data_IF_659423568526
#
_entry.id   IF_659423568526
#
_cell.length_a   1.000
_cell.length_b   1.000
_cell.length_c   1.000
_cell.angle_alpha   90.00
_cell.angle_beta   90.00
_cell.angle_gamma   90.00
#
_symmetry.space_group_name_H-M   'P 1'
#
loop_
_entity.id
_entity.type
_entity.pdbx_description
1 polymer ?
#
# COMPACT_ATOMS: atom_id res chain seq x y z
N UNK A 1 -17.03 17.37 -2.72
CA UNK A 1 -15.84 16.91 -2.03
C UNK A 1 -14.89 16.89 -2.86
N UNK A 2 -13.55 17.12 -2.75
CA UNK A 2 -12.44 17.07 -3.06
C UNK A 2 -11.67 16.27 -2.65
N UNK A 3 -11.02 15.17 -2.96
CA UNK A 3 -9.91 14.70 -2.48
C UNK A 3 -8.62 14.02 -3.02
N UNK A 4 -7.64 14.10 -2.46
CA UNK A 4 -6.35 14.15 -2.93
C UNK A 4 -5.68 12.60 -2.33
N UNK A 5 -5.17 11.60 -3.08
CA UNK A 5 -4.54 10.69 -2.39
C UNK A 5 -2.95 10.30 -3.23
N UNK A 6 -2.08 9.66 -1.75
CA UNK A 6 -0.64 9.61 -2.49
C UNK A 6 -0.72 8.03 -2.12
N UNK A 7 -0.34 7.16 -2.21
CA UNK A 7 0.49 5.81 -1.82
C UNK A 7 2.02 5.69 -2.49
N UNK A 8 2.73 4.62 -2.12
CA UNK A 8 3.95 3.99 -2.45
C UNK A 8 4.63 5.05 -2.43
N UNK A 9 4.88 5.60 -1.09
CA UNK A 9 5.60 7.08 -1.13
C UNK A 9 7.21 7.12 -0.74
N UNK A 10 7.64 5.65 -0.41
CA UNK A 10 8.98 5.17 -0.15
C UNK A 10 9.90 5.69 0.22
N UNK A 11 9.91 7.32 0.74
CA UNK A 11 11.32 8.07 1.14
C UNK A 11 11.64 7.06 1.72
N UNK A 12 13.35 7.85 2.08
CA UNK A 12 14.08 6.86 2.77
C UNK A 12 15.25 8.06 3.31
N UNK A 13 15.07 7.96 4.64
CA UNK A 13 15.69 9.13 5.08
C UNK A 13 17.08 8.38 5.41
N UNK A 14 18.01 9.17 6.08
CA UNK A 14 19.50 9.40 6.33
C UNK A 14 19.76 7.96 6.86
N UNK A 15 19.63 6.99 8.25
CA UNK A 15 19.62 5.98 8.27
C UNK A 15 19.13 4.67 7.64
N UNK A 16 18.04 4.71 7.16
CA UNK A 16 17.83 3.87 6.17
C UNK A 16 18.14 3.73 4.70
N UNK A 17 18.88 5.04 4.40
CA UNK A 17 19.39 5.04 2.82
C UNK A 17 20.98 4.26 3.37
N UNK A 18 21.48 4.51 4.45
CA UNK A 18 22.79 4.22 4.93
C UNK A 18 22.50 2.44 4.86
N UNK A 19 21.82 1.89 5.60
CA UNK A 19 21.52 0.19 5.80
C UNK A 19 20.98 -0.30 4.49
N UNK A 20 20.33 0.60 3.10
CA UNK A 20 19.82 -0.05 2.46
C UNK A 20 21.32 0.07 1.53
N UNK A 21 22.38 0.73 1.37
CA UNK A 21 23.75 0.83 0.71
C UNK A 21 24.34 -0.27 1.67
N UNK A 22 23.93 -0.40 2.42
CA UNK A 22 25.26 -1.53 3.72
C UNK A 22 24.64 -2.62 3.01
N UNK A 23 23.83 -3.17 2.47
CA UNK A 23 22.87 -4.21 2.82
C UNK A 23 23.26 -4.82 0.86
N UNK A 24 22.88 -3.77 0.04
CA UNK A 24 23.67 -3.32 -1.14
C UNK A 24 25.24 -3.66 -1.44
N UNK A 25 26.00 -3.56 -0.57
CA UNK A 25 27.27 -3.95 -0.53
C UNK A 25 27.80 -5.48 -0.28
N UNK A 26 27.17 -5.61 0.97
CA UNK A 26 26.90 -6.79 1.68
C UNK A 26 26.97 -8.06 0.29
N UNK A 27 25.90 -7.88 -0.26
CA UNK A 27 24.44 -8.47 -1.60
C UNK A 27 26.40 -8.41 -2.87
N UNK A 28 26.45 -7.34 -3.41
CA UNK A 28 27.79 -7.16 -3.92
C UNK A 28 29.29 -7.60 -3.97
N UNK A 29 29.67 -8.10 -2.13
CA UNK A 29 30.85 -8.58 -1.74
C UNK A 29 30.53 -10.12 -1.74
N UNK A 30 29.28 -10.79 -1.59
CA UNK A 30 29.08 -11.63 -1.82
C UNK A 30 29.40 -12.25 -3.08
N UNK A 31 29.79 -11.90 -4.18
CA UNK A 31 30.48 -12.42 -5.92
C UNK A 31 30.81 -13.61 -5.53
N UNK A 32 31.64 -14.72 -4.51
CA UNK A 32 32.31 -15.33 -5.19
C UNK A 32 30.89 -16.53 -4.84
N UNK A 33 30.27 -16.93 -4.36
CA UNK A 33 29.07 -17.96 -4.51
C UNK A 33 28.02 -17.31 -5.47
N UNK A 34 27.73 -16.46 -5.79
CA UNK A 34 26.05 -16.43 -6.66
C UNK A 34 26.12 -17.12 -8.31
N UNK A 35 26.03 -18.51 -8.27
CA UNK A 35 26.15 -18.97 -8.98
C UNK A 35 24.89 -19.15 -10.02
N UNK A 36 23.91 -18.38 -9.86
CA UNK A 36 22.87 -18.20 -10.74
C UNK A 36 22.71 -16.88 -11.41
N UNK A 37 23.04 -16.50 -13.30
CA UNK A 37 23.04 -15.47 -13.83
C UNK A 37 20.96 -14.85 -13.33
N UNK A 38 20.44 -15.73 -13.11
CA UNK A 38 19.45 -14.91 -12.29
C UNK A 38 19.34 -13.77 -10.79
N UNK A 39 20.03 -14.43 -9.99
CA UNK A 39 20.03 -13.41 -9.07
C UNK A 39 20.71 -12.08 -9.33
N UNK A 40 21.52 -12.48 -10.60
CA UNK A 40 22.81 -11.27 -11.00
C UNK A 40 21.51 -10.21 -11.80
N UNK A 41 20.33 -10.52 -12.08
CA UNK A 41 19.33 -9.94 -13.06
C UNK A 41 18.79 -9.51 -12.04
N UNK A 42 18.12 -10.46 -11.01
CA UNK A 42 17.07 -9.62 -10.33
C UNK A 42 17.66 -8.17 -9.68
N UNK A 43 18.80 -8.62 -8.86
CA UNK A 43 19.60 -7.72 -8.46
C UNK A 43 19.52 -6.38 -8.99
N UNK A 44 20.20 -6.43 -10.48
CA UNK A 44 20.19 -5.32 -11.18
C UNK A 44 19.06 -4.70 -11.38
N UNK A 45 17.99 -5.98 -11.71
CA UNK A 45 16.65 -5.00 -11.59
C UNK A 45 15.80 -4.32 -10.50
N UNK A 46 16.56 -5.01 -9.66
CA UNK A 46 15.88 -4.17 -8.40
C UNK A 46 17.11 -2.56 -8.15
N UNK A 47 18.00 -2.52 -8.06
CA UNK A 47 18.52 -1.22 -8.07
C UNK A 47 18.53 -0.40 -9.18
N UNK A 48 18.15 -0.76 -10.62
CA UNK A 48 17.84 -0.15 -11.69
C UNK A 48 16.15 0.29 -11.54
N UNK A 49 15.49 -0.52 -10.64
CA UNK A 49 13.68 0.17 -10.97
C UNK A 49 13.59 0.48 -9.41
N UNK A 50 14.14 -0.12 -8.25
CA UNK A 50 13.77 0.49 -6.61
C UNK A 50 14.62 1.27 -6.35
N UNK A 51 15.64 0.80 -6.14
CA UNK A 51 16.69 2.16 -5.30
C UNK A 51 17.48 3.10 -6.26
N UNK A 52 16.91 3.51 -7.30
CA UNK A 52 17.48 4.63 -8.30
C UNK A 52 17.04 6.07 -7.45
N UNK A 53 18.08 6.48 -7.04
CA UNK A 53 18.48 7.47 -6.55
C UNK A 53 17.16 7.94 -5.28
N UNK A 54 17.65 7.95 -4.00
CA UNK A 54 16.70 8.14 -2.79
C UNK A 54 16.07 9.71 -3.13
N UNK A 55 17.39 10.46 -2.91
CA UNK A 55 17.30 12.14 -3.46
C UNK A 55 15.75 12.54 -4.35
N UNK A 56 16.05 11.82 -5.43
CA UNK A 56 14.65 11.79 -6.38
C UNK A 56 13.52 11.14 -5.90
N UNK A 57 13.14 10.33 -5.09
CA UNK A 57 12.09 10.04 -4.28
C UNK A 57 11.62 11.49 -3.52
N UNK A 58 12.35 11.72 -2.70
CA UNK A 58 12.06 12.94 -2.12
C UNK A 58 11.66 14.03 -2.55
N UNK A 59 11.96 14.37 -3.85
CA UNK A 59 11.95 15.25 -4.81
C UNK A 59 10.55 15.39 -5.27
N UNK A 60 10.76 14.13 -5.62
CA UNK A 60 9.08 13.60 -6.23
C UNK A 60 7.97 14.01 -4.88
N UNK A 61 8.77 13.26 -3.78
CA UNK A 61 7.15 13.66 -2.85
C UNK A 61 6.89 14.84 -2.50
N UNK A 62 8.28 15.84 -2.39
CA UNK A 62 7.75 17.41 -1.78
C UNK A 62 7.02 17.49 -3.23
N UNK A 63 7.39 17.51 -4.44
CA UNK A 63 6.88 17.91 -5.70
C UNK A 63 5.01 17.77 -5.29
N UNK A 64 4.94 16.32 -5.28
CA UNK A 64 3.48 15.89 -5.18
C UNK A 64 2.61 16.52 -4.06
N UNK A 65 3.60 16.70 -2.76
CA UNK A 65 2.37 17.60 -1.75
C UNK A 65 2.47 19.34 -2.05
N UNK A 66 3.14 19.78 -2.92
CA UNK A 66 2.93 21.19 -3.47
C UNK A 66 1.79 20.99 -4.68
N UNK A 67 1.76 19.95 -5.69
CA UNK A 67 0.70 19.76 -6.32
C UNK A 67 -0.74 19.76 -6.01
N UNK A 68 -0.35 19.13 -4.54
CA UNK A 68 -2.09 18.83 -3.55
C UNK A 68 -2.42 19.95 -2.96
N UNK A 69 -1.50 20.74 -2.36
CA UNK A 69 -1.67 22.07 -1.79
C UNK A 69 -2.50 22.71 -3.07
N UNK A 70 -2.06 22.76 -3.90
CA UNK A 70 -2.58 23.72 -5.30
C UNK A 70 -3.76 22.77 -5.75
N UNK A 71 -4.42 21.93 -5.26
CA UNK A 71 -5.19 21.12 -5.67
C UNK A 71 -6.87 21.73 -4.76
N UNK A 72 -6.33 22.06 -3.66
CA UNK A 72 -6.80 22.59 -2.27
C UNK A 72 -8.10 21.63 -1.72
N UNK A 73 -7.55 20.01 -1.43
CA UNK A 73 -8.70 18.71 -1.34
C UNK A 73 -9.03 19.14 -0.09
N UNK A 74 -10.32 18.88 0.24
CA UNK A 74 -11.04 18.74 1.53
C UNK A 74 -10.46 17.53 2.32
N UNK A 75 -9.99 16.79 1.90
CA UNK A 75 -9.43 15.28 1.90
C UNK A 75 -7.92 15.15 1.79
N UNK A 76 -6.94 14.90 2.16
CA UNK A 76 -6.01 13.84 1.96
C UNK A 76 -6.01 12.48 2.80
N UNK A 77 -5.77 11.34 1.48
CA UNK A 77 -5.59 10.12 1.75
C UNK A 77 -4.22 9.57 1.95
N UNK A 78 -3.11 9.48 2.84
CA UNK A 78 -1.69 8.34 2.60
C UNK A 78 -2.29 6.94 2.70
N UNK A 79 -2.20 6.43 1.43
CA UNK A 79 -2.21 5.01 1.53
C UNK A 79 -1.53 3.84 1.52
N UNK A 80 -0.79 4.16 2.57
CA UNK A 80 0.59 3.44 2.94
C UNK A 80 1.76 3.62 2.33
N UNK A 81 2.98 2.60 2.53
CA UNK A 81 4.16 2.65 2.37
C UNK A 81 4.81 3.79 1.80
N UNK A 82 5.25 4.34 3.45
CA UNK A 82 5.71 5.76 3.93
C UNK A 82 6.88 5.66 3.19
N UNK A 83 8.03 4.51 4.15
CA UNK A 83 9.54 4.22 4.25
C UNK A 83 9.69 2.95 3.22
N UNK A 84 11.33 2.72 2.91
CA UNK A 84 12.00 1.97 2.21
C UNK A 84 11.62 0.29 2.55
N UNK A 85 11.46 -0.04 3.59
CA UNK A 85 11.27 -0.97 4.41
C UNK A 85 12.95 -1.81 4.20
N UNK A 86 14.28 -1.11 4.75
CA UNK A 86 14.94 -1.39 4.18
C UNK A 86 15.19 -2.47 4.64
N UNK A 87 15.45 -2.60 5.96
CA UNK A 87 15.01 -4.27 7.05
C UNK A 87 14.38 -5.15 6.96
N UNK A 88 13.25 -4.87 5.82
CA UNK A 88 11.84 -5.98 5.92
C UNK A 88 11.17 -6.08 7.33
N UNK A 89 11.07 -5.37 7.91
CA UNK A 89 10.03 -5.46 9.17
C UNK A 89 9.43 -4.21 9.74
N UNK A 90 9.27 -3.61 8.59
CA UNK A 90 8.49 -2.39 8.86
C UNK A 90 9.01 -1.33 9.48
N UNK A 91 8.01 -0.84 10.74
CA UNK A 91 8.01 0.45 11.55
C UNK A 91 8.57 -0.48 12.47
N UNK A 92 9.07 -1.48 13.47
CA UNK A 92 9.68 -2.04 14.24
C UNK A 92 11.44 -1.55 13.51
N UNK A 93 11.69 -1.33 12.44
CA UNK A 93 13.01 -0.91 12.41
C UNK A 93 13.26 0.62 12.53
N UNK A 94 14.08 0.82 13.37
CA UNK A 94 14.51 2.26 13.87
C UNK A 94 14.32 3.29 12.47
N UNK A 95 15.37 3.06 12.00
CA UNK A 95 15.57 3.56 10.39
C UNK A 95 14.52 4.02 9.71
N UNK A 96 13.90 2.85 9.24
CA UNK A 96 12.04 2.68 8.93
C UNK A 96 11.58 3.65 9.29
N UNK A 97 11.22 3.42 10.53
CA UNK A 97 10.06 4.31 11.20
C UNK A 97 10.63 5.82 11.12
N UNK A 98 11.30 5.80 11.38
CA UNK A 98 12.36 7.56 11.34
C UNK A 98 12.20 8.46 10.20
N UNK A 99 12.40 7.61 9.07
CA UNK A 99 11.82 7.90 7.57
C UNK A 99 10.18 7.80 7.15
N UNK A 100 9.42 6.78 7.94
CA UNK A 100 7.98 7.28 7.79
C UNK A 100 7.72 8.39 8.85
N UNK A 101 8.53 8.80 10.06
CA UNK A 101 7.88 9.33 10.73
C UNK A 101 8.03 10.95 10.62
N UNK A 102 9.02 10.91 9.27
CA UNK A 102 9.27 12.40 8.34
C UNK A 102 8.30 12.94 7.55
N UNK A 103 8.16 11.58 6.91
CA UNK A 103 6.83 11.71 5.56
C UNK A 103 5.76 12.06 6.48
N UNK A 104 4.88 11.37 7.75
CA UNK A 104 3.90 11.71 8.70
C UNK A 104 3.47 12.98 9.20
N UNK A 105 5.02 13.39 9.14
CA UNK A 105 4.90 14.54 10.33
C UNK A 105 4.84 15.83 9.13
N UNK A 106 5.75 15.76 7.85
CA UNK A 106 5.68 16.43 7.27
C UNK A 106 4.22 16.40 6.34
N UNK A 107 3.03 16.19 5.90
CA UNK A 107 2.48 15.84 5.81
C UNK A 107 0.91 16.34 6.73
N UNK A 108 1.41 16.44 7.95
CA UNK A 108 0.43 16.94 8.92
C UNK A 108 0.24 18.36 9.44
N UNK A 109 2.07 18.64 8.81
CA UNK A 109 2.14 20.17 9.02
C UNK A 109 1.30 20.76 7.93
N UNK A 110 1.66 20.15 6.71
CA UNK A 110 0.99 20.93 5.24
C UNK A 110 -0.52 20.52 5.69
N UNK A 111 -1.43 19.54 5.60
CA UNK A 111 -2.41 19.48 5.69
C UNK A 111 -3.15 18.96 7.40
N UNK A 112 -2.95 20.14 8.21
CA UNK A 112 -3.62 19.90 9.56
C UNK A 112 -4.97 19.39 9.68
N UNK A 113 -5.40 18.25 10.27
CA UNK A 113 -6.26 18.01 10.55
C UNK A 113 -7.73 17.43 9.42
N UNK A 114 -7.19 16.85 7.91
CA UNK A 114 -7.26 16.61 6.77
C UNK A 114 -6.43 15.20 6.39
N UNK A 115 -5.68 15.03 7.11
CA UNK A 115 -5.12 13.82 6.45
C UNK A 115 -5.23 12.31 7.34
N UNK A 116 -5.51 11.68 6.61
CA UNK A 116 -5.82 9.77 6.91
C UNK A 116 -4.66 9.34 6.38
N UNK A 117 -4.36 8.15 7.35
CA UNK A 117 -2.74 7.99 7.43
C UNK A 117 -3.28 6.12 7.55
N UNK A 118 -2.84 5.26 6.56
CA UNK A 118 -3.27 3.84 6.24
C UNK A 118 -2.05 3.08 6.10
N UNK A 119 -2.16 2.23 6.29
CA UNK A 119 -1.08 0.76 6.65
C UNK A 119 -0.53 0.35 4.93
N UNK A 120 0.41 0.26 4.62
CA UNK A 120 0.77 -0.61 3.28
C UNK A 120 1.81 -2.01 4.14
N UNK A 121 1.78 -2.98 3.13
CA UNK A 121 2.75 -4.00 3.52
C UNK A 121 3.94 -3.94 3.95
N UNK A 122 4.62 -2.61 3.23
CA UNK A 122 5.94 -2.23 3.94
C UNK A 122 6.04 -1.59 5.14
N UNK A 123 5.27 -1.24 5.62
CA UNK A 123 4.64 -0.20 7.01
C UNK A 123 4.72 -1.58 7.88
N UNK A 124 4.37 -2.62 8.14
CA UNK A 124 4.24 -4.07 9.16
C UNK A 124 5.00 -4.88 9.13
N UNK A 125 6.11 -4.90 7.79
CA UNK A 125 7.29 -5.49 7.37
C UNK A 125 6.70 -6.62 6.82
N UNK A 126 7.66 -7.10 5.60
CA UNK A 126 7.53 -7.95 4.44
C UNK A 126 8.96 -8.32 4.20
N UNK A 127 8.81 -10.04 4.09
CA UNK A 127 9.80 -10.40 3.87
C UNK A 127 10.67 -10.25 2.56
N UNK A 128 11.98 -9.86 2.37
CA UNK A 128 12.69 -9.46 1.51
C UNK A 128 13.50 -10.93 0.74
N UNK A 129 12.99 -11.17 -0.37
CA UNK A 129 13.75 -12.42 -1.30
C UNK A 129 14.66 -12.08 -1.51
N UNK A 130 15.66 -10.68 -1.70
CA UNK A 130 16.99 -10.52 -1.79
C UNK A 130 17.47 -10.64 -0.77
N UNK A 131 17.63 -10.03 0.59
CA UNK A 131 18.57 -10.64 1.90
C UNK A 131 18.14 -11.42 2.75
N UNK A 132 16.76 -12.28 2.27
CA UNK A 132 16.12 -13.46 3.09
C UNK A 132 15.07 -13.02 4.37
N UNK A 133 15.33 -12.28 5.24
CA UNK A 133 14.94 -11.74 6.18
C UNK A 133 13.75 -11.13 6.06
N UNK A 134 12.83 -10.41 7.11
CA UNK A 134 12.03 -9.85 7.22
C UNK A 134 10.77 -10.53 7.74
N UNK A 135 9.78 -10.08 7.17
CA UNK A 135 8.66 -10.23 7.42
C UNK A 135 7.63 -9.40 9.10
N UNK A 136 6.10 -9.72 9.09
CA UNK A 136 5.31 -8.51 9.61
C UNK A 136 6.17 -8.94 11.12
N UNK A 137 6.09 -8.12 11.96
CA UNK A 137 5.76 -7.77 13.14
C UNK A 137 5.28 -7.00 13.85
N UNK A 138 4.48 -7.20 15.25
CA UNK A 138 3.34 -6.74 15.97
C UNK A 138 3.89 -5.15 16.71
N UNK A 139 4.90 -5.25 16.65
CA UNK A 139 5.72 -4.30 17.23
C UNK A 139 5.64 -3.03 15.71
N UNK A 140 5.77 -3.27 14.69
CA UNK A 140 5.34 -2.24 13.36
C UNK A 140 4.07 -1.91 13.51
N UNK A 141 3.06 -2.32 13.38
CA UNK A 141 1.80 -2.25 13.76
C UNK A 141 1.11 -1.59 15.02
N UNK A 142 1.69 -1.69 16.12
CA UNK A 142 1.57 -1.16 17.34
C UNK A 142 1.96 0.76 17.57
N UNK A 143 3.17 0.74 16.29
CA UNK A 143 4.33 1.75 16.34
C UNK A 143 3.57 2.75 15.72
N UNK A 144 3.40 1.99 14.44
CA UNK A 144 2.19 2.84 13.39
C UNK A 144 0.83 3.09 13.87
N UNK A 145 0.14 2.47 14.83
CA UNK A 145 -1.17 3.23 15.55
C UNK A 145 -0.48 3.90 16.56
N UNK A 146 0.18 3.37 17.48
CA UNK A 146 0.11 4.23 18.89
C UNK A 146 0.90 5.62 18.64
N UNK A 147 1.88 5.35 17.91
CA UNK A 147 2.70 7.10 17.77
C UNK A 147 2.40 7.99 16.48
N UNK A 148 2.68 6.88 15.22
CA UNK A 148 2.80 7.75 14.18
C UNK A 148 0.88 7.70 14.09
N UNK A 149 -0.30 7.46 14.64
CA UNK A 149 -1.32 7.69 14.15
C UNK A 149 -2.05 6.84 13.17
N UNK A 150 -1.40 5.84 12.01
CA UNK A 150 -1.33 5.46 11.41
C UNK A 150 -2.70 4.33 11.78
N UNK A 151 -3.62 4.73 10.78
CA UNK A 151 -5.04 3.74 11.32
C UNK A 151 -5.22 2.74 10.41
N UNK A 152 -5.58 1.40 11.57
CA UNK A 152 -5.92 0.31 10.75
C UNK A 152 -7.72 0.06 10.11
N UNK A 153 -7.93 0.78 10.55
CA UNK A 153 -9.40 1.16 10.10
C UNK A 153 -9.98 2.78 10.08
N UNK A 154 -10.41 3.48 9.68
CA UNK A 154 -11.14 4.52 9.45
C UNK A 154 -12.79 4.70 8.65
N UNK A 155 -13.58 5.72 9.05
CA UNK A 155 -14.28 5.78 8.06
C UNK A 155 -14.88 7.19 8.65
N UNK A 156 -14.96 8.12 7.88
CA UNK A 156 -15.68 9.33 7.20
C UNK A 156 -17.14 9.24 6.62
N UNK A 157 -17.89 10.09 6.94
CA UNK A 157 -19.20 10.23 5.97
C UNK A 157 -19.05 11.77 5.29
N UNK A 158 -19.22 12.02 4.50
CA UNK A 158 -19.51 13.42 3.43
C UNK A 158 -20.61 13.21 2.82
N UNK A 159 -21.66 14.12 2.98
CA UNK A 159 -22.83 14.11 2.43
C UNK A 159 -23.41 12.19 2.58
N UNK A 160 -23.67 11.66 1.05
CA UNK A 160 -24.18 10.74 0.86
C UNK A 160 -23.35 9.55 0.33
N UNK A 161 -21.80 10.05 0.68
CA UNK A 161 -20.48 8.92 0.50
C UNK A 161 -19.91 8.93 1.70
N UNK A 162 -19.50 7.81 2.03
CA UNK A 162 -18.80 6.74 2.82
C UNK A 162 -17.24 6.89 2.30
N UNK A 163 -16.48 7.46 2.99
CA UNK A 163 -15.05 6.85 3.12
C UNK A 163 -14.51 5.90 4.22
N UNK A 164 -13.79 4.99 3.29
CA UNK A 164 -13.68 3.44 4.15
C UNK A 164 -12.12 3.02 4.06
N UNK A 165 -10.96 3.55 4.95
CA UNK A 165 -10.18 3.10 4.42
C UNK A 165 -9.72 1.38 5.87
N UNK A 166 -9.20 0.36 5.41
CA UNK A 166 -8.78 -0.60 5.28
C UNK A 166 -7.38 -1.00 5.33
N UNK A 167 -7.30 -1.94 6.89
CA UNK A 167 -5.56 -2.29 6.65
C UNK A 167 -5.38 -3.50 5.78
N UNK A 168 -5.22 -3.53 4.57
CA UNK A 168 -5.46 -4.98 3.37
C UNK A 168 -4.84 -6.15 3.94
N UNK A 169 -3.50 -5.92 4.50
CA UNK A 169 -2.43 -6.79 5.17
C UNK A 169 -3.45 -7.89 6.34
N UNK A 170 -4.16 -7.01 7.28
CA UNK A 170 -4.72 -7.61 7.81
C UNK A 170 -5.90 -8.89 7.33
N UNK A 171 -6.47 -8.18 6.09
CA UNK A 171 -7.58 -9.10 5.57
C UNK A 171 -6.84 -10.63 5.28
N UNK A 172 -5.69 -9.98 3.95
CA UNK A 172 -4.92 -11.06 3.36
C UNK A 172 -3.67 -11.77 4.39
N UNK A 173 -3.94 -11.49 5.51
CA UNK A 173 -3.06 -12.31 6.98
C UNK A 173 -2.17 -13.28 6.41
N UNK A 174 -3.30 -14.29 6.03
CA UNK A 174 -2.87 -15.70 5.76
C UNK A 174 -1.73 -15.98 4.78
N UNK A 175 -1.47 -14.82 4.18
CA UNK A 175 -0.41 -15.32 3.18
C UNK A 175 0.97 -14.64 3.74
N UNK A 176 0.82 -13.82 5.24
CA UNK A 176 2.05 -13.11 5.60
C UNK A 176 2.47 -13.62 6.83
N UNK A 177 1.05 -14.87 8.01
CA UNK A 177 1.32 -15.41 8.95
C UNK A 177 2.99 -16.04 8.29
N UNK A 178 3.33 -16.95 7.74
CA UNK A 178 4.15 -17.68 7.40
C UNK A 178 5.41 -16.89 7.83
N UNK A 179 5.46 -15.80 7.47
CA UNK A 179 6.57 -14.55 7.76
C UNK A 179 6.51 -14.04 9.30
N UNK A 180 5.68 -14.04 10.40
CA UNK A 180 5.35 -13.42 11.42
C UNK A 180 6.57 -14.22 12.34
N UNK A 181 6.98 -13.74 13.77
CA UNK A 181 7.16 -14.48 14.90
C UNK A 181 6.08 -15.28 15.34
N UNK A 182 6.48 -16.92 15.38
CA UNK A 182 5.43 -17.60 16.24
C UNK A 182 3.96 -16.88 17.71
N UNK A 183 5.95 -16.42 18.13
CA UNK A 183 4.19 -16.31 19.74
C UNK A 183 3.76 -15.07 19.42
N UNK A 184 4.04 -13.82 18.21
CA UNK A 184 2.47 -13.30 18.04
C UNK A 184 1.48 -13.76 17.11
N UNK A 185 1.08 -14.58 16.10
CA UNK A 185 0.22 -15.58 15.46
C UNK A 185 -1.00 -15.30 16.05
N UNK A 186 -0.95 -15.54 18.09
CA UNK A 186 -2.40 -15.21 18.34
C UNK A 186 -2.59 -13.94 18.41
N UNK A 187 -1.97 -13.07 18.53
CA UNK A 187 -2.16 -11.68 18.60
C UNK A 187 -2.58 -11.33 17.21
N UNK A 188 -2.48 -11.13 15.70
CA UNK A 188 -2.29 -11.05 14.79
C UNK A 188 -3.72 -11.52 14.56
N UNK A 189 -3.77 -12.97 14.90
CA UNK A 189 -5.14 -13.72 14.44
C UNK A 189 -6.38 -12.64 15.14
N UNK A 190 -6.02 -11.98 16.84
CA UNK A 190 -7.30 -11.46 17.21
C UNK A 190 -7.35 -9.75 16.86
N UNK A 191 -6.16 -9.38 15.94
CA UNK A 191 -6.18 -8.16 15.23
C UNK A 191 -7.04 -8.23 14.24
N UNK A 192 -6.65 -9.54 13.25
CA UNK A 192 -7.85 -9.49 12.27
C UNK A 192 -9.14 -9.84 12.47
N UNK A 193 -9.72 -10.70 13.18
CA UNK A 193 -11.05 -10.58 13.61
C UNK A 193 -11.38 -9.32 14.19
N UNK A 194 -10.94 -9.04 15.05
CA UNK A 194 -11.32 -7.69 14.93
C UNK A 194 -11.35 -5.92 14.28
N UNK A 195 -10.81 -6.00 12.68
CA UNK A 195 -10.65 -5.66 11.72
C UNK A 195 -11.70 -5.93 11.16
N UNK A 196 -11.93 -6.97 10.65
CA UNK A 196 -12.98 -8.02 9.75
C UNK A 196 -14.34 -7.33 10.43
N UNK A 197 -14.59 -7.32 11.98
CA UNK A 197 -15.52 -7.21 12.17
C UNK A 197 -15.71 -5.54 12.16
N UNK A 198 -14.73 -4.70 12.28
CA UNK A 198 -15.23 -3.54 12.40
C UNK A 198 -15.77 -3.12 10.60
N UNK A 199 -14.58 -3.78 9.64
CA UNK A 199 -15.27 -3.64 8.21
C UNK A 199 -16.80 -4.15 7.98
N UNK A 200 -17.10 -5.12 8.13
CA UNK A 200 -18.22 -5.82 8.41
C UNK A 200 -19.56 -5.11 9.08
N UNK A 201 -19.21 -4.17 9.92
CA UNK A 201 -20.06 -3.68 10.68
C UNK A 201 -20.47 -2.18 9.96
N UNK A 202 -19.29 -1.81 9.84
CA UNK A 202 -19.58 -0.44 8.56
C UNK A 202 -20.45 -0.35 7.42
N UNK A 203 -20.10 -1.54 6.67
CA UNK A 203 -20.57 -2.20 5.59
C UNK A 203 -22.34 -2.40 5.28
N UNK A 204 -22.75 -3.18 6.99
CA UNK A 204 -23.83 -3.35 7.33
C UNK A 204 -24.68 -2.07 7.95
N UNK A 205 -24.04 -1.13 8.16
CA UNK A 205 -24.72 0.08 8.34
C UNK A 205 -24.78 1.45 7.09
N UNK A 206 -24.19 0.41 6.40
CA UNK A 206 -24.96 1.83 5.14
C UNK A 206 -26.36 1.64 4.59
N UNK A 207 -26.63 2.39 4.50
CA UNK A 207 -27.94 2.91 3.51
C UNK A 207 -27.98 2.56 2.57
N UNK A 208 -29.23 2.29 2.00
CA UNK A 208 -29.28 1.51 0.70
C UNK A 208 -28.87 2.39 -0.59
N UNK A 209 -28.83 3.54 -0.19
CA UNK A 209 -28.89 4.80 -1.48
C UNK A 209 -27.71 5.75 -1.01
N UNK A 210 -26.44 5.52 -0.15
CA UNK A 210 -25.35 5.60 0.09
C UNK A 210 -24.48 4.55 -0.68
N UNK A 211 -23.50 5.38 -0.98
CA UNK A 211 -22.17 5.29 -1.62
C UNK A 211 -20.64 5.30 -0.92
N UNK A 212 -19.98 3.80 -1.27
CA UNK A 212 -18.41 3.81 -0.40
C UNK A 212 -17.57 4.40 -1.42
N UNK A 213 -16.58 5.04 -1.12
CA UNK A 213 -15.12 4.77 -2.07
C UNK A 213 -14.09 4.20 -1.06
N UNK A 214 -13.89 3.22 -1.21
CA UNK A 214 -12.71 2.31 -0.31
C UNK A 214 -11.82 2.80 -0.33
N UNK A 215 -10.56 2.80 0.52
CA UNK A 215 -9.72 2.62 0.32
C UNK A 215 -8.58 1.31 0.66
N UNK A 216 -8.11 1.03 0.29
CA UNK A 216 -7.12 -0.48 0.32
C UNK A 216 -5.64 -0.70 -0.16
N UNK A 217 -4.96 -0.79 0.29
CA UNK A 217 -3.63 -0.51 0.11
C UNK A 217 -3.20 -2.08 -1.31
N UNK A 218 -3.38 -3.06 -0.58
CA UNK A 218 -2.80 -4.31 -1.57
C UNK A 218 -4.32 -5.03 -2.08
N UNK A 219 -3.89 -4.88 -3.48
CA UNK A 219 -5.58 -5.27 -3.85
C UNK A 219 -6.10 -6.89 -3.89
N UNK A 220 -5.14 -7.69 -3.55
CA UNK A 220 -5.11 -9.27 -2.55
C UNK A 220 -6.34 -9.63 -2.03
N UNK A 221 -6.50 -8.38 -1.10
CA UNK A 221 -7.53 -7.93 -0.17
C UNK A 221 -9.15 -8.30 -0.52
N UNK A 222 -9.41 -7.44 -2.27
CA UNK A 222 -10.89 -7.57 -2.73
C UNK A 222 -11.02 -9.19 -2.88
N UNK A 223 -10.47 -9.92 -3.06
CA UNK A 223 -10.90 -11.59 -3.20
C UNK A 223 -11.04 -12.08 -2.15
N UNK A 224 -10.79 -11.54 -0.67
CA UNK A 224 -11.08 -11.88 0.40
C UNK A 224 -12.38 -11.30 0.63
N UNK A 225 -12.51 -10.07 0.58
CA UNK A 225 -13.58 -9.11 0.95
C UNK A 225 -15.02 -9.35 0.43
N UNK A 226 -15.12 -10.16 -0.80
CA UNK A 226 -16.32 -10.55 -1.81
C UNK A 226 -16.57 -11.66 -1.31
N UNK A 227 -15.94 -12.71 -0.33
CA UNK A 227 -16.38 -13.45 -0.03
C UNK A 227 -17.09 -13.40 0.97
N UNK A 228 -17.11 -12.09 1.69
CA UNK A 228 -18.11 -11.54 2.91
C UNK A 228 -19.11 -11.52 2.53
N UNK A 229 -20.16 -12.13 3.00
CA UNK A 229 -21.69 -12.34 2.32
C UNK A 229 -21.89 -10.83 2.79
N UNK A 230 -21.79 -9.75 3.80
CA UNK A 230 -22.52 -7.85 3.86
C UNK A 230 -22.10 -7.25 3.19
N UNK A 231 -20.46 -8.13 2.61
CA UNK A 231 -19.72 -6.91 1.41
C UNK A 231 -19.85 -7.30 0.24
N UNK A 232 -20.37 -8.84 0.06
CA UNK A 232 -20.80 -9.24 -1.53
C UNK A 232 -22.20 -8.54 -1.59
N UNK A 233 -23.20 -8.32 -0.48
CA UNK A 233 -24.63 -7.56 -0.63
C UNK A 233 -24.19 -6.06 -0.96
N UNK A 234 -23.42 -5.19 -0.95
CA UNK A 234 -22.89 -3.71 -0.57
C UNK A 234 -22.79 -3.95 -1.84
N UNK A 235 -21.63 -4.57 -2.60
CA UNK A 235 -20.90 -4.40 -3.70
C UNK A 235 -21.35 -3.03 -4.35
N UNK A 236 -22.52 -3.32 -4.89
CA UNK A 236 -23.45 -1.92 -6.23
C UNK A 236 -22.99 -0.54 -4.93
N UNK A 237 -23.01 -0.88 -3.98
CA UNK A 237 -22.74 0.67 -3.82
C UNK A 237 -21.30 1.20 -3.22
N UNK A 238 -20.05 0.42 -3.56
CA UNK A 238 -18.44 0.39 -4.00
C UNK A 238 -18.64 1.63 -5.38
N UNK A 239 -18.32 2.30 -5.10
CA UNK A 239 -18.72 3.81 -6.60
C UNK A 239 -17.58 3.54 -6.97
N UNK A 240 -16.03 3.36 -5.99
CA UNK A 240 -14.29 3.48 -6.32
C UNK A 240 -14.31 2.72 -5.16
N UNK A 241 -12.78 1.90 -5.52
CA UNK A 241 -11.56 1.37 -4.73
C UNK A 241 -10.18 1.66 -5.07
N UNK A 242 -9.91 2.75 -4.64
CA UNK A 242 -8.49 3.32 -4.25
C UNK A 242 -7.49 2.03 -4.22
N UNK A 243 -6.34 2.28 -4.72
CA UNK A 243 -5.65 1.18 -4.45
C UNK A 243 -4.35 1.54 -4.54
N UNK A 244 -3.16 0.91 -3.50
CA UNK A 244 -1.81 1.43 -3.95
C UNK A 244 -1.06 0.08 -4.40
N UNK A 245 -0.15 -0.61 -3.98
CA UNK A 245 0.95 -1.42 -3.99
C UNK A 245 1.44 -1.66 -5.33
N UNK A 246 0.53 -1.47 -6.60
CA UNK A 246 0.97 -1.67 -7.45
C UNK A 246 1.72 -0.52 -8.45
N UNK A 247 1.77 0.53 -7.75
CA UNK A 247 3.23 1.86 -8.13
C UNK A 247 2.11 2.24 -9.56
N UNK A 248 1.30 1.41 -10.35
CA UNK A 248 1.37 1.22 -11.83
C UNK A 248 0.07 1.50 -12.19
N UNK A 249 -0.99 2.15 -12.73
CA UNK A 249 -2.31 1.67 -13.10
C UNK A 249 -1.82 0.71 -14.30
N UNK A 250 -1.31 0.39 -14.75
CA UNK A 250 -1.46 -0.44 -16.18
C UNK A 250 -0.90 -2.05 -15.85
N UNK A 251 -0.09 -1.95 -14.83
CA UNK A 251 -0.10 -3.22 -14.09
C UNK A 251 -1.62 -3.84 -13.59
N UNK A 252 -2.72 -3.17 -12.86
CA UNK A 252 -3.72 -3.65 -12.65
C UNK A 252 -4.16 -4.51 -14.09
N UNK A 253 -4.01 -3.51 -14.95
CA UNK A 253 -5.05 -4.50 -16.38
C UNK A 253 -4.27 -5.42 -16.87
N UNK A 254 -2.78 -5.50 -16.63
CA UNK A 254 -2.07 -6.64 -16.93
C UNK A 254 -2.29 -7.81 -15.87
N UNK A 255 -2.30 -8.09 -14.38
CA UNK A 255 -3.00 -9.08 -13.94
C UNK A 255 -4.16 -8.96 -14.43
N UNK A 256 -5.30 -8.45 -14.64
CA UNK A 256 -6.36 -8.96 -14.50
C UNK A 256 -6.48 -9.76 -16.18
N UNK A 257 -5.60 -9.40 -16.77
CA UNK A 257 -5.85 -10.12 -18.45
C UNK A 257 -4.79 -11.26 -18.32
N UNK A 258 -4.10 -11.37 -17.36
CA UNK A 258 -2.76 -12.71 -16.97
C UNK A 258 -4.11 -14.02 -16.97
N UNK A 259 -3.63 -14.57 -17.94
CA UNK A 259 -4.70 -16.48 -17.95
C UNK A 259 -4.11 -16.66 -16.32
N UNK A 260 -5.30 -17.69 -15.62
CA UNK A 260 -4.79 -18.68 -14.96
C UNK A 260 -3.77 -19.51 -14.71
N UNK A 261 -2.62 -19.71 -14.27
CA UNK A 261 -1.63 -20.31 -13.95
C UNK A 261 -2.03 -21.35 -13.36
N UNK A 262 -2.82 -22.71 -14.02
CA UNK A 262 -3.04 -23.92 -12.99
C UNK A 262 -2.11 -24.56 -12.64
N UNK A 263 -1.87 -24.58 -11.15
CA UNK A 263 -0.90 -25.36 -10.14
C UNK A 263 0.01 -25.08 -10.37
N UNK A 264 0.59 -23.65 -10.18
CA UNK A 264 1.71 -22.84 -9.38
C UNK A 264 1.53 -22.81 -8.25
N UNK A 265 2.15 -23.62 -7.46
CA UNK A 265 1.89 -23.37 -6.17
C UNK A 265 3.68 -23.38 -5.35
N UNK A 266 4.26 -21.37 -5.58
CA UNK A 266 5.66 -21.15 -5.38
C UNK A 266 5.78 -22.01 -4.01
N UNK A 267 6.64 -22.65 -3.83
CA UNK A 267 7.25 -22.94 -2.60
C UNK A 267 7.68 -21.15 -1.66
N UNK A 268 7.73 -20.12 -1.99
CA UNK A 268 8.10 -18.62 -1.28
C UNK A 268 7.13 -18.44 -1.12
N UNK A 269 6.89 -17.23 0.28
CA UNK A 269 5.39 -16.59 -0.11
C UNK A 269 5.20 -15.79 -0.57
N UNK A 270 6.24 -14.83 -1.04
CA UNK A 270 6.09 -14.03 -2.10
C UNK A 270 5.02 -14.13 -3.48
N UNK A 271 5.87 -15.60 -3.69
CA UNK A 271 5.12 -16.45 -5.04
C UNK A 271 3.58 -16.53 -4.31
N UNK A 272 3.08 -16.99 -3.81
CA UNK A 272 2.02 -17.64 -2.68
C UNK A 272 0.95 -15.96 -3.06
N UNK A 273 1.81 -14.95 -2.31
CA UNK A 273 0.60 -13.91 -2.90
C UNK A 273 0.87 -13.49 -3.95
N UNK A 274 1.81 -13.48 -5.01
CA UNK A 274 1.44 -13.44 -6.15
C UNK A 274 0.21 -14.13 -7.10
N UNK A 275 0.35 -15.34 -6.55
CA UNK A 275 -0.58 -16.27 -7.48
C UNK A 275 -1.91 -16.41 -7.05
N UNK A 276 -1.76 -15.87 -5.84
CA UNK A 276 -3.50 -15.74 -5.31
C UNK A 276 -4.08 -14.69 -5.43
N UNK A 277 -3.08 -13.41 -5.53
CA UNK A 277 -3.49 -12.46 -6.04
C UNK A 277 -4.26 -12.44 -7.68
N UNK A 278 -3.45 -13.28 -8.21
CA UNK A 278 -3.36 -13.58 -9.90
C UNK A 278 -4.98 -14.73 -9.70
N UNK A 279 -5.49 -15.78 -8.56
CA UNK A 279 -6.28 -16.15 -9.46
C UNK A 279 -7.68 -15.58 -8.46
N UNK A 280 -7.83 -14.50 -7.96
CA UNK A 280 -8.90 -13.62 -7.08
C UNK A 280 -8.96 -12.19 -8.20
N UNK A 281 -8.17 -11.98 -8.83
CA UNK A 281 -7.77 -10.68 -9.80
C UNK A 281 -9.34 -10.41 -10.81
N UNK A 282 -9.89 -11.46 -10.98
CA UNK A 282 -11.20 -11.45 -12.05
C UNK A 282 -12.11 -10.92 -10.81
N UNK A 283 -12.43 -11.18 -9.45
CA UNK A 283 -13.26 -10.61 -8.99
C UNK A 283 -13.02 -8.85 -8.05
N UNK A 284 -12.07 -8.26 -8.34
CA UNK A 284 -11.42 -7.00 -7.88
C UNK A 284 -12.61 -5.88 -9.07
N UNK A 285 -12.58 -6.47 -10.11
CA UNK A 285 -14.11 -5.66 -10.70
C UNK A 285 -15.12 -5.05 -10.39
N UNK A 286 -15.32 -6.19 -9.23
CA UNK A 286 -16.82 -5.52 -8.36
C UNK A 286 -16.64 -4.48 -7.10
N UNK A 287 -15.35 -3.93 -7.06
CA UNK A 287 -14.55 -2.93 -6.44
C UNK A 287 -14.58 -1.98 -7.28
N UNK A 288 -14.75 -1.64 -8.33
CA UNK A 288 -14.64 -0.37 -9.37
C UNK A 288 -13.30 0.22 -9.38
N UNK A 289 -12.24 -0.69 -9.25
CA UNK A 289 -11.01 -0.58 -8.57
C UNK A 289 -9.62 0.42 -9.36
N UNK A 290 -8.92 1.76 -8.77
CA UNK A 290 -8.09 2.47 -9.25
C UNK A 290 -6.93 2.68 -9.15
N UNK A 291 -6.07 2.64 -9.47
CA UNK A 291 -4.65 2.38 -8.51
C UNK A 291 -4.15 3.91 -9.03
N UNK A 292 -3.70 4.31 -7.37
CA UNK A 292 -2.95 5.58 -7.03
C UNK A 292 -1.54 5.25 -7.19
N UNK A 293 -0.81 6.34 -8.50
CA UNK A 293 0.61 5.81 -8.75
C UNK A 293 1.40 6.52 -7.77
N UNK A 294 2.46 5.69 -7.61
CA UNK A 294 3.42 5.95 -6.36
C UNK A 294 3.86 7.59 -7.29
N UNK A 295 4.37 8.26 -6.13
CA UNK A 295 4.81 9.98 -6.96
C UNK A 295 6.44 9.76 -7.59
N UNK A 296 7.19 9.08 -7.35
CA UNK A 296 8.19 8.95 -8.34
C UNK A 296 8.17 7.63 -9.56
N UNK A 297 6.92 7.28 -9.55
CA UNK A 297 6.75 6.02 -10.55
C UNK A 297 7.69 4.45 -10.55
N UNK A 298 7.99 3.81 -11.65
CA UNK A 298 8.50 3.08 -11.84
C UNK A 298 9.84 3.23 -12.90
N UNK A 299 11.02 3.56 -12.10
CA UNK A 299 11.94 4.17 -12.86
C UNK A 299 11.51 5.62 -13.74
N UNK A 300 13.12 6.02 -13.95
CA UNK A 300 13.07 7.06 -14.84
C UNK A 300 12.48 7.62 -15.66
N UNK A 301 11.89 6.61 -16.32
CA UNK A 301 11.14 6.79 -17.84
C UNK A 301 9.48 6.97 -17.15
N UNK A 302 9.03 6.64 -16.37
CA UNK A 302 7.63 6.50 -15.74
C UNK A 302 7.22 7.78 -14.63
N UNK A 303 6.48 8.58 -15.50
CA UNK A 303 6.08 9.42 -14.52
C UNK A 303 5.19 8.69 -13.44
N UNK A 304 5.67 9.52 -12.28
CA UNK A 304 4.86 9.32 -10.94
C UNK A 304 3.59 10.38 -10.66
N UNK A 305 2.76 9.77 -9.68
CA UNK A 305 1.84 10.51 -9.71
C UNK A 305 0.74 10.76 -8.46
N UNK A 306 -0.28 11.61 -8.29
CA UNK A 306 -1.02 11.42 -7.48
C UNK A 306 -2.37 11.31 -7.92
N UNK A 307 -3.37 10.92 -7.20
CA UNK A 307 -4.49 10.96 -7.55
C UNK A 307 -5.99 11.70 -6.88
N UNK A 308 -6.70 12.91 -7.73
CA UNK A 308 -7.76 13.13 -7.21
C UNK A 308 -8.92 12.68 -7.52
N UNK A 309 -9.88 12.96 -6.47
CA UNK A 309 -10.82 12.77 -6.86
C UNK A 309 -12.09 13.31 -6.61
N UNK A 310 -13.01 13.92 -7.40
CA UNK A 310 -13.68 15.05 -7.26
C UNK A 310 -15.32 14.51 -7.28
N UNK A 311 -16.27 15.04 -6.32
CA UNK A 311 -17.67 14.72 -6.51
C UNK A 311 -17.88 16.47 -7.52
N UNK A 312 -18.58 16.04 -8.65
CA UNK A 312 -19.32 16.71 -9.47
C UNK A 312 -20.67 16.96 -8.95
N UNK A 313 -21.25 18.76 -9.17
CA UNK A 313 -22.32 18.98 -8.46
C UNK A 313 -23.71 18.19 -9.20
N UNK A 314 -24.04 17.17 -10.23
CA UNK A 314 -24.08 16.30 -11.16
C UNK A 314 -24.35 14.85 -10.43
N UNK A 315 -23.45 14.68 -9.02
CA UNK A 315 -23.29 13.82 -8.44
C UNK A 315 -22.45 12.60 -8.91
N UNK A 316 -21.78 12.94 -9.84
CA UNK A 316 -20.75 11.85 -10.44
C UNK A 316 -19.62 12.23 -9.44
N UNK A 317 -19.02 10.57 -9.50
CA UNK A 317 -17.59 10.90 -8.94
C UNK A 317 -16.69 10.98 -10.29
N UNK A 318 -15.59 11.83 -10.26
CA UNK A 318 -14.83 12.11 -11.67
C UNK A 318 -13.55 11.83 -11.03
N UNK A 319 -12.13 11.03 -11.54
CA UNK A 319 -11.00 10.23 -11.13
C UNK A 319 -9.96 10.97 -11.83
N UNK A 320 -8.93 11.38 -11.45
CA UNK A 320 -7.86 12.00 -12.45
C UNK A 320 -6.44 11.98 -11.76
N UNK A 321 -6.19 11.32 -12.29
CA UNK A 321 -4.41 11.06 -12.18
C UNK A 321 -3.25 12.46 -12.71
N UNK A 322 -2.78 13.01 -11.57
CA UNK A 322 -2.02 13.55 -12.08
C UNK A 322 -0.73 13.72 -12.13
N UNK A 323 0.16 13.73 -12.85
CA UNK A 323 1.62 13.72 -12.90
C UNK A 323 2.77 14.93 -12.51
N UNK A 324 3.45 14.23 -11.85
CA UNK A 324 4.33 14.41 -10.41
C UNK A 324 5.54 14.40 -11.55
N UNK A 325 6.20 15.95 -11.96
CA UNK A 325 7.40 16.10 -13.23
C UNK A 325 8.30 17.45 -11.79
N UNK A 326 9.40 16.41 -11.59
CA UNK A 326 10.57 16.90 -11.01
C UNK A 326 11.52 18.05 -12.17
#
# INVERSE_FOLDING_TARGET
MRLAIISDIHVLGPGEHEKDRELMDALSIGRGRMRSVGRRFLHRARRRFWNWHPESRRACFLKALEEIQLYHPDWVVANGDYAGDAGGVGLSDESTYESAAGVITLMREIFPDRCHFMFGDHDIGKYSTAIRQGGIRLASLQRGEDILGIRSFWQEQIEDIHLIGINSSLITLDFFLPEALTEEIPEWNRRRQQHEQQVTEAFSALPSDERVILFCHDPSALGLLIQHPVIRERKEQIALTVLGHLHQPHLLTLVQRLPRMPGWTPKYPVGRIMSEGLRSAKTWWHFNPIVCPSPFGTGQHVSGGVLFIERTPDNRILTRRHRVTI
#
